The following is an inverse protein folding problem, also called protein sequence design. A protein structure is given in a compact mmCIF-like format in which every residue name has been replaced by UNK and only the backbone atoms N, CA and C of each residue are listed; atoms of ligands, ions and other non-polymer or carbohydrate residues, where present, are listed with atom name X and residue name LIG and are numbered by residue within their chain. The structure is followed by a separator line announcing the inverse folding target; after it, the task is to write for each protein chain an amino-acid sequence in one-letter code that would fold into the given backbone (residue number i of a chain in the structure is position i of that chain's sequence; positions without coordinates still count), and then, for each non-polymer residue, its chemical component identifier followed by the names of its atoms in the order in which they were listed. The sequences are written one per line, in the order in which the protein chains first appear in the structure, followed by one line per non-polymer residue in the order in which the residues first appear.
data_IF_484694027096
#
_entry.id   IF_484694027096
#
_cell.length_a   1.000
_cell.length_b   1.000
_cell.length_c   1.000
_cell.angle_alpha   90.00
_cell.angle_beta   90.00
_cell.angle_gamma   90.00
#
_symmetry.space_group_name_H-M   'P 1'
#
loop_
_entity.id
_entity.type
_entity.pdbx_description
1 polymer ?
#
# COMPACT_ATOMS: atom_id res chain seq x y z
N UNK A 1 -12.27 -31.74 1.81
CA UNK A 1 -12.27 -30.24 1.46
C UNK A 1 -12.20 -29.29 2.73
N UNK A 2 -10.45 -29.53 3.00
CA UNK A 2 -10.62 -28.49 3.87
C UNK A 2 -10.52 -26.74 4.10
N UNK A 3 -11.77 -26.36 4.46
CA UNK A 3 -11.35 -24.88 4.65
C UNK A 3 -10.67 -24.37 5.57
N UNK A 4 -9.95 -23.79 5.01
CA UNK A 4 -8.47 -23.33 5.95
C UNK A 4 -9.53 -22.02 6.61
N UNK A 5 -9.33 -22.37 8.07
CA UNK A 5 -9.24 -21.07 8.76
C UNK A 5 -8.88 -19.70 8.25
N UNK A 6 -9.45 -18.55 7.94
CA UNK A 6 -8.53 -17.44 7.62
C UNK A 6 -8.44 -16.64 8.51
N UNK A 7 -8.42 -17.14 9.89
CA UNK A 7 -7.83 -16.73 11.22
C UNK A 7 -6.38 -17.26 11.20
N UNK A 8 -6.44 -18.67 11.03
CA UNK A 8 -5.68 -18.84 11.11
C UNK A 8 -4.17 -18.91 10.24
N UNK A 9 -4.85 -18.74 8.69
CA UNK A 9 -3.34 -18.32 7.83
C UNK A 9 -2.93 -17.19 8.76
N UNK A 10 -3.75 -15.74 8.81
CA UNK A 10 -3.43 -14.69 9.06
C UNK A 10 -2.33 -15.04 10.28
N UNK A 11 -2.81 -15.63 11.57
CA UNK A 11 -1.77 -16.40 12.73
C UNK A 11 -0.26 -16.55 12.22
N UNK A 12 -0.18 -17.47 11.34
CA UNK A 12 0.78 -17.69 10.62
C UNK A 12 1.08 -17.07 10.33
N UNK A 13 0.77 -15.87 8.97
CA UNK A 13 1.68 -15.06 8.55
C UNK A 13 2.50 -13.81 9.18
N UNK A 14 1.40 -13.57 10.45
CA UNK A 14 2.19 -12.64 11.50
C UNK A 14 3.49 -13.46 11.97
N UNK A 15 3.53 -14.33 12.76
CA UNK A 15 4.92 -15.28 13.18
C UNK A 15 5.41 -14.92 12.41
N UNK A 16 5.75 -14.77 10.71
CA UNK A 16 6.99 -14.64 10.12
C UNK A 16 7.61 -12.88 9.76
N UNK A 17 6.69 -12.27 10.44
CA UNK A 17 6.53 -10.96 10.50
C UNK A 17 7.67 -10.97 11.41
N UNK A 18 8.90 -10.50 11.91
CA UNK A 18 10.04 -10.05 12.81
C UNK A 18 8.77 -9.12 13.71
N UNK A 19 8.18 -9.53 14.97
CA UNK A 19 7.39 -8.31 15.37
C UNK A 19 8.58 -7.39 16.21
N UNK A 20 9.55 -8.16 16.85
CA UNK A 20 10.68 -7.61 17.58
C UNK A 20 12.01 -7.15 17.15
N UNK A 21 11.74 -6.81 15.95
CA UNK A 21 12.35 -5.57 15.23
C UNK A 21 11.70 -4.27 16.02
N UNK A 22 12.11 -3.48 16.15
CA UNK A 22 11.67 -2.23 16.12
C UNK A 22 11.89 -1.58 14.40
N UNK A 23 10.76 -1.45 14.36
CA UNK A 23 11.18 -0.84 13.18
C UNK A 23 12.33 0.43 13.20
N UNK A 24 13.39 -0.18 13.10
CA UNK A 24 14.91 0.42 12.61
C UNK A 24 13.99 1.33 11.56
N UNK A 25 14.33 3.04 12.70
CA UNK A 25 13.82 4.09 11.46
C UNK A 25 14.00 3.21 10.12
N UNK A 26 12.77 3.39 9.41
CA UNK A 26 12.99 3.44 7.58
C UNK A 26 13.91 4.34 7.42
N UNK A 27 15.28 3.87 6.73
CA UNK A 27 16.07 4.86 6.65
C UNK A 27 15.42 5.82 5.56
N UNK A 28 14.97 7.42 6.25
CA UNK A 28 14.49 8.57 5.10
C UNK A 28 14.97 8.48 3.65
N UNK A 29 16.01 8.10 3.75
CA UNK A 29 16.46 7.75 2.12
C UNK A 29 15.91 6.63 1.23
N UNK A 30 15.20 5.47 2.41
CA UNK A 30 14.60 4.53 2.03
C UNK A 30 13.54 4.52 1.93
N UNK A 31 12.75 5.46 2.83
CA UNK A 31 11.38 5.51 2.84
C UNK A 31 10.36 5.85 1.40
N UNK A 32 9.72 4.89 1.09
CA UNK A 32 9.05 5.61 -0.29
C UNK A 32 8.01 7.22 -0.29
N UNK A 33 8.36 7.99 -1.27
CA UNK A 33 7.99 9.75 -1.19
C UNK A 33 5.91 9.47 -1.14
N UNK A 34 5.73 8.23 -1.16
CA UNK A 34 4.25 8.32 -1.05
C UNK A 34 3.78 6.93 -0.66
N UNK A 35 3.05 6.98 0.11
CA UNK A 35 1.80 6.01 1.11
C UNK A 35 0.84 6.08 0.87
N UNK A 36 -0.11 4.81 0.64
CA UNK A 36 -1.55 4.84 1.14
C UNK A 36 -1.79 4.86 2.78
N UNK A 37 -2.23 5.49 2.77
CA UNK A 37 -3.19 5.97 4.29
C UNK A 37 -3.92 4.80 4.21
N UNK A 38 -4.42 3.92 5.18
CA UNK A 38 -5.71 2.68 5.94
C UNK A 38 -6.24 3.18 6.66
N UNK A 39 -5.71 3.81 7.66
CA UNK A 39 -6.29 4.49 9.05
C UNK A 39 -7.55 4.81 8.88
N UNK A 40 -8.21 5.56 7.84
CA UNK A 40 -9.45 5.91 7.83
C UNK A 40 -10.03 4.31 7.38
N UNK A 41 -11.07 4.30 8.09
CA UNK A 41 -11.81 2.94 7.96
C UNK A 41 -12.72 3.25 6.35
N UNK A 42 -12.85 2.42 5.67
CA UNK A 42 -13.13 2.29 4.21
C UNK A 42 -12.79 3.67 2.93
N UNK A 43 -11.73 4.62 3.38
CA UNK A 43 -11.01 5.44 2.90
C UNK A 43 -9.45 5.06 2.32
N UNK A 44 -9.00 5.94 1.09
CA UNK A 44 -7.45 5.46 1.35
C UNK A 44 -7.09 7.00 1.27
N UNK A 45 -5.85 7.58 1.65
CA UNK A 45 -5.49 8.93 1.27
C UNK A 45 -3.74 8.85 0.75
N UNK A 46 -3.60 9.04 0.06
CA UNK A 46 -2.35 9.23 -0.60
C UNK A 46 -1.63 10.21 0.84
N UNK A 47 -0.05 10.05 1.15
CA UNK A 47 0.39 10.26 2.15
C UNK A 47 2.10 10.21 2.15
N UNK A 48 2.53 11.43 3.20
CA UNK A 48 4.17 11.11 3.29
C UNK A 48 4.53 12.31 3.18
N UNK A 49 6.21 12.30 3.45
CA UNK A 49 6.83 11.50 3.98
C UNK A 49 7.03 10.97 5.20
N UNK A 50 7.40 9.36 5.91
CA UNK A 50 7.09 8.58 6.90
C UNK A 50 8.11 7.76 7.32
N UNK A 51 8.83 8.67 8.01
CA UNK A 51 10.39 8.28 8.65
C UNK A 51 10.08 7.36 9.65
N UNK A 52 8.48 6.72 10.34
CA UNK A 52 8.46 5.84 11.71
C UNK A 52 7.52 5.04 11.79
N UNK A 53 7.02 4.64 10.37
CA UNK A 53 5.82 3.54 10.26
C UNK A 53 6.20 2.89 9.54
N UNK A 54 5.64 1.48 9.74
CA UNK A 54 6.01 0.04 8.51
C UNK A 54 5.12 0.26 8.02
N UNK A 55 5.02 0.07 6.46
CA UNK A 55 4.32 -0.12 5.62
C UNK A 55 4.47 -1.86 4.46
N UNK A 56 2.97 -2.15 4.37
CA UNK A 56 3.02 -3.24 3.36
C UNK A 56 3.52 -2.55 1.75
N UNK A 57 4.14 -3.11 1.09
CA UNK A 57 4.97 -3.44 -0.04
C UNK A 57 3.85 -4.50 -1.25
N UNK A 58 2.83 -3.76 -2.34
CA UNK A 58 2.13 -4.52 -3.45
C UNK A 58 3.21 -4.38 -4.31
N UNK A 59 4.33 -5.77 -5.25
CA UNK A 59 4.68 -5.78 -6.35
C UNK A 59 4.02 -6.72 -6.95
N UNK A 60 2.91 -6.44 -8.27
CA UNK A 60 2.70 -7.14 -8.79
C UNK A 60 3.02 -6.58 -10.30
N UNK A 61 2.13 -7.72 -11.16
CA UNK A 61 2.43 -7.23 -12.46
C UNK A 61 1.26 -6.11 -13.27
N UNK A 62 1.19 -5.38 -14.05
CA UNK A 62 0.25 -4.50 -13.76
C UNK A 62 -0.86 -5.30 -15.12
N UNK A 63 -2.14 -5.75 -15.23
CA UNK A 63 -2.82 -6.61 -15.97
C UNK A 63 -3.09 -5.76 -17.19
N UNK A 64 -3.67 -6.07 -17.99
CA UNK A 64 -4.32 -5.24 -19.45
C UNK A 64 -5.06 -4.00 -19.21
N UNK A 65 -5.60 -4.27 -18.42
CA UNK A 65 -6.84 -3.20 -18.32
C UNK A 65 -6.31 -1.55 -17.42
N UNK A 66 -7.17 -0.70 -18.09
CA UNK A 66 -6.87 0.20 -17.42
C UNK A 66 -7.15 0.65 -15.72
N UNK A 67 -6.13 0.10 -14.99
CA UNK A 67 -6.15 0.81 -13.39
C UNK A 67 -6.70 2.16 -13.28
N UNK A 68 -6.98 2.34 -12.25
CA UNK A 68 -6.34 4.11 -11.41
C UNK A 68 -4.72 4.37 -11.33
N UNK A 69 -4.57 4.65 -12.23
CA UNK A 69 -3.17 5.01 -11.37
C UNK A 69 -2.57 6.87 -11.17
N UNK A 70 -1.43 6.92 -10.79
CA UNK A 70 -0.96 8.49 -9.88
C UNK A 70 -0.72 8.62 -11.30
N UNK A 71 -0.62 9.71 -11.64
CA UNK A 71 -0.82 10.81 -13.01
C UNK A 71 -1.10 12.32 -12.63
N UNK A 72 0.05 13.23 -13.11
CA UNK A 72 -0.46 15.08 -12.77
C UNK A 72 -1.95 15.01 -13.24
N UNK A 73 -2.89 14.13 -14.19
CA UNK A 73 -4.19 14.52 -13.95
C UNK A 73 -5.61 13.77 -13.22
N UNK A 74 -4.92 12.70 -12.65
CA UNK A 74 -5.72 11.55 -11.21
C UNK A 74 -5.07 12.06 -10.01
N UNK A 75 -3.98 13.16 -9.77
CA UNK A 75 -2.97 13.58 -8.34
C UNK A 75 -4.16 14.33 -7.42
N UNK A 76 -5.07 14.99 -7.99
CA UNK A 76 -5.74 16.06 -7.27
C UNK A 76 -6.97 15.25 -6.71
N UNK A 77 -7.18 13.71 -7.11
CA UNK A 77 -8.04 13.06 -7.14
C UNK A 77 -7.47 12.06 -5.69
N UNK A 78 -6.03 11.29 -6.29
CA UNK A 78 -5.81 10.34 -5.00
C UNK A 78 -5.16 10.91 -4.05
N UNK A 79 -5.15 11.97 -3.72
CA UNK A 79 -4.78 13.46 -2.72
C UNK A 79 -6.18 13.29 -1.80
N UNK A 80 -7.48 13.26 -2.20
CA UNK A 80 -8.51 13.45 -1.91
C UNK A 80 -8.78 11.59 -1.02
N UNK A 81 -9.29 11.48 0.03
CA UNK A 81 -9.98 10.45 0.61
C UNK A 81 -11.06 9.70 -0.45
N UNK A 82 -10.65 8.56 -0.78
CA UNK A 82 -11.59 7.56 -1.84
C UNK A 82 -11.72 6.06 -1.37
N UNK A 83 -12.92 5.77 -1.65
CA UNK A 83 -13.39 4.23 -1.06
C UNK A 83 -12.38 3.65 -1.73
N UNK A 84 -12.71 2.12 -0.59
CA UNK A 84 -11.40 0.85 -0.96
C UNK A 84 -12.41 0.57 -2.41
N UNK A 85 -13.51 0.09 -2.36
CA UNK A 85 -14.37 -0.25 -3.94
C UNK A 85 -13.89 0.29 -5.27
N UNK A 86 -13.35 1.66 -4.95
CA UNK A 86 -13.24 2.20 -6.43
C UNK A 86 -11.12 1.63 -6.85
N UNK A 87 -11.13 0.82 -6.37
CA UNK A 87 -9.69 0.11 -6.48
C UNK A 87 -10.10 -0.91 -7.08
N UNK A 88 -9.13 -1.90 -8.28
CA UNK A 88 -9.33 -3.06 -8.52
C UNK A 88 -9.07 -4.16 -7.69
N UNK A 89 -10.05 -5.54 -7.71
CA UNK A 89 -9.64 -6.44 -6.68
C UNK A 89 -8.14 -7.13 -6.29
N UNK A 90 -7.43 -6.79 -7.05
CA UNK A 90 -5.71 -6.90 -6.43
C UNK A 90 -5.41 -5.94 -5.54
N UNK A 91 -6.43 -4.90 -5.66
CA UNK A 91 -5.20 -3.57 -4.70
C UNK A 91 -6.60 -3.60 -3.42
N UNK A 92 -7.58 -4.02 -3.31
CA UNK A 92 -8.53 -4.12 -2.26
C UNK A 92 -8.63 -5.32 -1.33
N UNK A 93 -7.63 -6.66 -2.28
CA UNK A 93 -7.19 -7.44 -1.57
C UNK A 93 -6.20 -7.23 -0.60
N UNK A 94 -5.21 -6.11 -1.18
CA UNK A 94 -3.71 -5.58 -1.15
C UNK A 94 -4.20 -4.90 0.48
N UNK A 95 -5.38 -4.06 0.51
CA UNK A 95 -5.87 -3.12 1.41
C UNK A 95 -6.36 -4.16 2.44
N UNK A 96 -6.93 -5.13 2.29
CA UNK A 96 -7.48 -6.20 3.54
C UNK A 96 -6.23 -6.76 4.04
N UNK A 97 -5.61 -7.21 3.24
CA UNK A 97 -4.12 -8.17 4.00
C UNK A 97 -3.38 -6.87 4.72
N UNK A 98 -3.04 -6.12 4.30
CA UNK A 98 -2.30 -5.17 4.98
C UNK A 98 -2.86 -4.68 5.92
N UNK A 99 -4.10 -4.24 6.59
CA UNK A 99 -5.30 -4.21 7.81
C UNK A 99 -4.74 -5.57 8.58
N UNK A 100 -5.00 -6.33 7.81
CA UNK A 100 -5.01 -8.03 8.67
C UNK A 100 -3.92 -7.68 9.72
N UNK A 101 -2.82 -7.76 8.49
CA UNK A 101 -1.67 -7.80 9.24
C UNK A 101 -1.19 -6.80 10.25
N UNK A 102 -1.71 -5.85 10.33
CA UNK A 102 -1.73 -4.92 11.53
C UNK A 102 -0.79 -3.56 11.00
N UNK A 103 -0.61 -3.01 9.93
CA UNK A 103 -0.04 -2.11 9.21
C UNK A 103 -1.15 -1.00 8.75
N UNK A 104 -0.92 0.40 9.16
CA UNK A 104 -1.54 1.16 8.48
C UNK A 104 -1.28 1.98 7.06
N UNK A 105 -0.27 1.51 6.48
CA UNK A 105 0.26 2.01 5.56
C UNK A 105 0.69 0.74 4.28
N UNK A 106 0.35 1.21 3.23
CA UNK A 106 0.27 -0.04 1.50
C UNK A 106 1.37 1.00 0.80
N UNK A 107 2.03 0.49 -0.25
CA UNK A 107 2.72 1.13 -0.99
C UNK A 107 2.07 -0.23 -2.24
N UNK A 108 2.18 0.48 -3.38
CA UNK A 108 1.09 0.15 -4.80
C UNK A 108 2.44 1.39 -5.61
N UNK A 109 2.91 -0.05 -6.51
CA UNK A 109 4.05 1.11 -7.49
C UNK A 109 2.62 2.21 -8.66
N UNK A 110 1.36 1.29 -8.91
CA UNK A 110 0.43 2.39 -9.33
C UNK A 110 -0.02 3.44 -9.15
N UNK A 111 0.13 3.59 -8.02
CA UNK A 111 -0.59 4.74 -7.02
C UNK A 111 0.45 5.61 -5.99
N UNK A 112 1.55 5.12 -6.28
CA UNK A 112 2.90 5.52 -5.01
C UNK A 112 3.74 6.21 -6.50
N UNK A 113 3.75 5.99 -7.48
CA UNK A 113 4.89 6.54 -8.89
C UNK A 113 3.81 7.57 -9.36
N UNK A 114 4.91 8.54 -9.82
CA UNK A 114 4.09 9.33 -10.73
C UNK A 114 4.17 8.95 -12.04
N UNK A 115 3.37 8.27 -13.09
CA UNK A 115 3.62 7.34 -13.75
C UNK A 115 3.62 8.21 -15.22
N UNK A 116 3.60 9.39 -15.37
CA UNK A 116 3.58 10.59 -16.58
C UNK A 116 4.74 11.49 -15.95
N UNK A 117 6.11 11.15 -15.15
CA UNK A 117 7.08 11.39 -14.75
C UNK A 117 8.09 10.45 -14.29
N UNK A 118 9.09 10.69 -15.56
CA UNK A 118 10.53 9.87 -15.50
C UNK A 118 11.27 10.06 -14.39
N UNK A 119 11.60 11.72 -13.74
CA UNK A 119 11.94 11.71 -12.60
C UNK A 119 11.50 11.49 -11.45
N UNK A 120 10.61 10.98 -11.19
CA UNK A 120 9.63 10.29 -10.54
C UNK A 120 9.68 8.86 -10.65
N UNK A 121 9.59 8.05 -10.90
CA UNK A 121 10.62 6.81 -11.65
C UNK A 121 12.47 6.94 -11.10
N UNK A 122 12.79 7.63 -11.58
CA UNK A 122 14.28 7.64 -11.00
C UNK A 122 14.66 7.55 -9.45
N UNK A 123 13.56 8.01 -8.81
CA UNK A 123 14.00 8.76 -7.32
C UNK A 123 12.85 7.93 -6.73
N UNK A 124 12.15 6.95 -6.90
CA UNK A 124 11.27 6.14 -5.97
C UNK A 124 12.30 4.16 -6.33
#
# INVERSE_FOLDING_TARGET
MLGLDPDGKFRLMKSWIPIDKPLHSIDPNTCPRRLLDLTLAGAIQRSGPFTTAGFAALSHRWGTHQHLTLKRSTMRRLKRSFPVSELPQTFQDAVYVTRRLGFSYLWIDALCIMQDSEDDWLQE
#
